data_IF_925681970450
#
_entry.id   IF_925681970450
#
_cell.length_a   1.000
_cell.length_b   1.000
_cell.length_c   1.000
_cell.angle_alpha   90.00
_cell.angle_beta   90.00
_cell.angle_gamma   90.00
#
_symmetry.space_group_name_H-M   'P 1'
#
loop_
_entity.id
_entity.type
_entity.pdbx_description
1 polymer ?
#
# COMPACT_ATOMS: atom_id res chain seq x y z
N UNK A 1 11.97 6.85 8.69
CA UNK A 1 11.67 6.40 7.41
C UNK A 1 12.07 5.43 7.47
N UNK A 2 11.60 4.06 6.99
CA UNK A 2 12.38 2.38 6.58
C UNK A 2 13.07 2.66 5.08
N UNK A 3 14.15 2.09 5.11
CA UNK A 3 14.27 2.14 3.44
C UNK A 3 13.39 1.73 2.43
N UNK A 4 12.59 0.42 3.00
CA UNK A 4 11.79 0.27 2.28
C UNK A 4 10.46 1.11 1.70
N UNK A 5 9.96 1.97 2.84
CA UNK A 5 9.02 3.00 2.75
C UNK A 5 9.82 4.18 1.51
N UNK A 6 11.03 4.58 1.77
CA UNK A 6 12.01 5.20 0.84
C UNK A 6 11.92 4.84 -0.57
N UNK A 7 12.17 3.54 -0.79
CA UNK A 7 12.40 2.92 -2.38
C UNK A 7 10.61 2.28 -2.50
N UNK A 8 9.91 2.04 -1.95
CA UNK A 8 8.63 2.14 -2.41
C UNK A 8 7.75 3.59 -3.18
N UNK A 9 8.08 4.86 -2.13
CA UNK A 9 7.93 6.42 -2.80
C UNK A 9 8.23 6.27 -4.05
N UNK A 10 9.62 6.15 -4.30
CA UNK A 10 10.34 6.20 -5.45
C UNK A 10 9.98 5.29 -6.28
N UNK A 11 9.36 4.48 -5.94
CA UNK A 11 9.08 3.26 -7.16
C UNK A 11 7.66 3.65 -7.76
N UNK A 12 6.71 4.34 -6.80
CA UNK A 12 5.39 4.82 -7.36
C UNK A 12 5.72 6.02 -8.44
N UNK A 13 7.24 6.87 -7.91
CA UNK A 13 7.18 7.98 -8.66
C UNK A 13 7.68 7.77 -10.14
N UNK A 14 8.46 6.60 -10.00
CA UNK A 14 9.09 5.90 -11.39
C UNK A 14 7.88 5.29 -12.24
N UNK A 15 6.89 4.91 -11.42
CA UNK A 15 5.56 4.34 -12.37
C UNK A 15 4.64 5.46 -12.59
N UNK A 16 4.64 6.03 -12.04
CA UNK A 16 3.47 7.31 -12.02
C UNK A 16 4.60 8.17 -13.89
N UNK A 17 5.91 8.17 -13.68
CA UNK A 17 6.72 8.99 -14.72
C UNK A 17 6.30 7.93 -16.06
N UNK A 18 6.47 6.93 -15.47
CA UNK A 18 6.68 6.10 -16.85
C UNK A 18 5.22 5.53 -17.29
N UNK A 19 4.07 5.56 -16.75
CA UNK A 19 2.85 5.87 -17.09
C UNK A 19 2.79 7.50 -18.17
N UNK A 20 3.13 8.32 -17.91
CA UNK A 20 2.85 9.20 -18.84
C UNK A 20 3.83 9.40 -19.88
N UNK A 21 5.02 8.73 -19.92
CA UNK A 21 5.63 8.24 -21.29
C UNK A 21 5.55 7.24 -22.13
N UNK A 22 4.50 6.45 -21.54
CA UNK A 22 4.06 5.34 -22.36
C UNK A 22 3.98 5.33 -23.81
N UNK A 23 5.14 4.44 -24.79
CA UNK A 23 4.24 4.13 -25.61
C UNK A 23 3.51 2.70 -25.82
N UNK A 24 2.50 3.40 -26.60
CA UNK A 24 1.78 2.11 -26.60
C UNK A 24 1.65 1.21 -27.73
N UNK A 25 2.62 1.38 -28.88
CA UNK A 25 3.06 0.37 -30.16
C UNK A 25 4.24 -0.30 -29.32
N UNK A 26 4.41 0.00 -28.38
CA UNK A 26 5.63 -1.14 -28.18
C UNK A 26 4.83 -2.07 -26.58
N UNK A 27 4.16 -3.27 -27.45
CA UNK A 27 4.12 -4.55 -26.25
C UNK A 27 4.88 -4.72 -25.33
N UNK A 28 5.97 -4.70 -25.27
CA UNK A 28 7.15 -4.67 -24.39
C UNK A 28 6.83 -3.80 -23.10
N UNK A 29 6.71 -2.78 -23.41
CA UNK A 29 6.39 -1.76 -22.93
C UNK A 29 5.12 -1.72 -21.76
N UNK A 30 4.19 -2.33 -22.71
CA UNK A 30 2.76 -2.26 -21.93
C UNK A 30 2.80 -3.23 -20.92
N UNK A 31 3.36 -4.55 -21.76
CA UNK A 31 3.37 -5.56 -20.28
C UNK A 31 4.58 -5.38 -19.23
N UNK A 32 5.68 -4.80 -19.47
CA UNK A 32 6.53 -4.23 -18.42
C UNK A 32 5.78 -3.30 -17.04
N UNK A 33 4.70 -2.56 -17.52
CA UNK A 33 3.77 -1.52 -17.09
C UNK A 33 2.99 -2.34 -16.32
N UNK A 34 2.37 -2.95 -16.53
CA UNK A 34 1.36 -3.95 -16.16
C UNK A 34 1.91 -5.03 -15.09
N UNK A 35 3.09 -5.08 -15.15
CA UNK A 35 3.85 -6.25 -14.39
C UNK A 35 4.12 -5.14 -13.03
N UNK A 36 4.70 -4.48 -12.91
CA UNK A 36 5.17 -3.42 -12.11
C UNK A 36 4.30 -2.95 -11.50
N UNK A 37 2.73 -2.64 -11.75
CA UNK A 37 1.34 -2.06 -11.26
C UNK A 37 1.00 -3.31 -10.53
N UNK A 38 0.85 -4.91 -11.23
CA UNK A 38 0.52 -6.13 -9.97
C UNK A 38 1.40 -6.32 -8.77
N UNK A 39 3.03 -5.68 -8.94
CA UNK A 39 3.58 -5.88 -8.03
C UNK A 39 3.28 -4.79 -7.15
N UNK A 40 3.21 -3.58 -7.39
CA UNK A 40 2.87 -2.61 -6.86
C UNK A 40 1.30 -2.62 -6.03
N UNK A 41 0.22 -3.64 -6.65
CA UNK A 41 -1.02 -3.67 -6.20
C UNK A 41 -0.77 -4.91 -5.03
N UNK A 42 0.17 -6.14 -4.79
CA UNK A 42 0.50 -6.71 -3.87
C UNK A 42 1.05 -6.22 -2.80
N UNK A 43 2.08 -5.32 -2.86
CA UNK A 43 2.78 -4.57 -1.92
C UNK A 43 1.89 -3.72 -1.39
N UNK A 44 0.60 -3.05 -1.98
CA UNK A 44 -0.18 -2.27 -0.99
C UNK A 44 -1.18 -3.05 -0.27
N UNK A 45 -1.15 -3.87 -1.15
CA UNK A 45 -2.93 -4.78 -0.29
C UNK A 45 -1.76 -5.42 0.84
N UNK A 46 -0.57 -6.09 1.24
CA UNK A 46 0.18 -6.30 2.57
C UNK A 46 -0.08 -5.34 3.56
N UNK A 47 0.11 -3.89 2.94
CA UNK A 47 0.09 -3.02 4.05
C UNK A 47 -0.89 -2.41 4.66
N UNK A 48 -2.11 -2.28 3.50
CA UNK A 48 -3.14 -2.28 4.32
C UNK A 48 -3.80 -3.48 5.02
N UNK A 49 -3.25 -4.60 5.06
CA UNK A 49 -3.46 -6.21 5.74
C UNK A 49 -2.49 -5.45 6.89
N UNK A 50 -1.52 -5.68 6.93
CA UNK A 50 -0.32 -4.97 8.26
C UNK A 50 -0.87 -3.47 9.66
N UNK A 51 -1.42 -2.27 8.73
CA UNK A 51 -2.27 -1.84 9.23
C UNK A 51 -3.50 -1.87 9.88
N UNK A 52 -4.45 -2.94 9.36
CA UNK A 52 -6.10 -2.83 9.62
C UNK A 52 -5.22 -4.09 10.95
N UNK A 53 -4.34 -4.96 11.23
CA UNK A 53 -3.42 -5.69 11.87
C UNK A 53 -3.36 -4.79 13.15
N UNK A 54 -2.47 -3.79 13.09
CA UNK A 54 -2.07 -2.69 14.11
C UNK A 54 -3.27 -1.99 14.42
N UNK A 55 -4.02 -1.78 13.63
CA UNK A 55 -5.28 -0.98 14.48
C UNK A 55 -6.21 -1.58 15.30
N UNK A 56 -6.47 -3.49 14.68
CA UNK A 56 -7.03 -4.30 16.00
C UNK A 56 -6.33 -4.12 17.02
N UNK A 57 -4.85 -4.41 16.93
CA UNK A 57 -4.16 -4.74 18.49
C UNK A 57 -4.20 -3.21 19.25
N UNK A 58 -4.13 -2.45 18.83
CA UNK A 58 -4.29 -1.07 19.39
C UNK A 58 -6.13 -1.20 20.21
N UNK A 59 -6.73 -1.44 19.70
CA UNK A 59 -8.43 -2.37 20.27
C UNK A 59 -8.16 -3.02 21.50
N UNK A 60 -7.46 -3.90 21.05
CA UNK A 60 -7.50 -5.13 22.43
C UNK A 60 -6.64 -5.13 23.09
N UNK A 61 -5.61 -4.22 23.28
CA UNK A 61 -4.78 -3.44 23.88
C UNK A 61 -5.94 -2.54 24.99
N UNK A 62 -6.48 -2.07 24.78
CA UNK A 62 -7.92 -1.26 25.39
C UNK A 62 -7.06 0.40 25.45
N UNK A 63 -5.52 0.86 23.95
CA UNK A 63 -5.35 2.18 23.70
C UNK A 63 -6.29 2.94 22.78
N UNK A 64 -7.47 2.63 23.22
CA UNK A 64 -8.45 3.07 22.25
C UNK A 64 -9.70 3.14 23.19
N UNK A 65 -9.94 4.70 23.65
CA UNK A 65 -11.53 5.36 24.63
C UNK A 65 -12.57 4.65 24.15
N UNK A 66 -12.59 4.09 23.26
CA UNK A 66 -13.90 3.58 22.59
C UNK A 66 -14.71 2.22 23.91
N UNK A 67 -13.75 1.34 24.30
CA UNK A 67 -13.84 0.47 25.28
C UNK A 67 -14.73 0.55 26.38
N UNK A 68 -14.95 1.98 26.98
CA UNK A 68 -15.85 2.20 27.67
C UNK A 68 -17.32 2.89 27.17
N UNK A 69 -17.34 2.81 26.17
CA UNK A 69 -18.64 3.58 25.46
C UNK A 69 -19.50 2.02 25.21
N UNK A 70 -19.00 1.18 24.69
CA UNK A 70 -19.66 0.33 24.11
C UNK A 70 -19.73 -0.62 25.47
N UNK A 71 -19.77 -0.62 26.64
CA UNK A 71 -20.33 -1.56 27.87
C UNK A 71 -21.38 -0.61 28.43
N UNK A 72 -23.02 -1.21 27.13
CA UNK A 72 -24.25 -0.93 27.42
C UNK A 72 -24.55 -1.61 28.51
N UNK A 73 -24.37 -1.38 30.01
CA UNK A 73 -25.50 -2.04 31.38
C UNK A 73 -26.57 -2.34 31.03
#
# INVERSE_FOLDING_TARGET
>A
MTKFTVFFRFLWFATIVSILFIDRNKPIMIYTLIFILLILTVITVIRAIESRNQWRRMIDEGDVEIKDKISFD
#
